data_IF_280369877432
#
_entry.id   IF_280369877432
#
_cell.length_a   1.000
_cell.length_b   1.000
_cell.length_c   1.000
_cell.angle_alpha   90.00
_cell.angle_beta   90.00
_cell.angle_gamma   90.00
#
_symmetry.space_group_name_H-M   'P 1'
#
loop_
_entity.id
_entity.type
_entity.pdbx_description
1 polymer ?
#
# COMPACT_ATOMS: atom_id res chain seq x y z
N UNK A 1 -0.83 -5.96 3.57
CA UNK A 1 -1.24 -4.87 4.24
C UNK A 1 -1.58 -5.57 5.88
N UNK A 2 -2.04 -6.97 6.03
CA UNK A 2 -2.53 -7.12 7.09
C UNK A 2 -1.33 -7.34 8.48
N UNK A 3 -0.56 -8.21 7.58
CA UNK A 3 0.76 -9.09 8.67
C UNK A 3 1.88 -8.00 8.21
N UNK A 4 1.44 -6.43 7.75
CA UNK A 4 3.06 -5.16 8.11
C UNK A 4 2.32 -4.57 9.43
N UNK A 5 0.77 -5.13 9.88
CA UNK A 5 0.24 -4.13 11.11
C UNK A 5 0.88 -2.49 11.36
N UNK A 6 0.67 -1.73 10.13
CA UNK A 6 1.31 -0.22 10.22
C UNK A 6 2.40 -0.13 10.73
N UNK A 7 3.63 -1.18 10.52
CA UNK A 7 4.65 -0.95 10.94
C UNK A 7 5.78 0.01 9.61
N UNK A 8 5.13 -0.50 8.27
CA UNK A 8 5.38 0.08 7.22
C UNK A 8 5.41 1.48 7.33
N UNK A 9 4.94 2.32 8.27
CA UNK A 9 5.09 3.78 8.87
C UNK A 9 5.76 4.24 9.99
N UNK A 10 5.20 3.12 11.17
CA UNK A 10 5.77 3.97 12.31
C UNK A 10 7.01 3.37 12.50
N UNK A 11 7.47 2.14 11.97
CA UNK A 11 9.00 1.70 12.07
C UNK A 11 9.82 2.40 11.76
N UNK A 12 9.48 3.05 10.50
CA UNK A 12 10.25 3.80 9.20
C UNK A 12 10.82 4.78 9.95
N UNK A 13 9.28 5.79 10.37
CA UNK A 13 9.51 7.09 11.55
C UNK A 13 10.63 7.10 12.98
N UNK A 14 10.66 5.77 13.80
CA UNK A 14 11.91 5.27 14.54
C UNK A 14 12.59 4.79 14.01
N UNK A 15 13.19 4.48 13.36
CA UNK A 15 14.17 4.25 12.42
C UNK A 15 14.86 5.40 11.60
N UNK A 16 14.33 6.11 10.74
CA UNK A 16 14.69 7.59 10.73
C UNK A 16 14.98 8.99 11.95
N UNK A 17 15.22 8.46 12.90
CA UNK A 17 15.02 9.15 14.19
C UNK A 17 16.17 8.85 15.27
N UNK A 18 16.33 7.14 14.87
CA UNK A 18 17.37 6.81 15.71
C UNK A 18 18.59 6.28 14.99
N UNK A 19 18.56 6.22 13.52
CA UNK A 19 19.44 5.69 12.73
C UNK A 19 20.96 5.79 12.99
N UNK A 20 21.40 6.49 13.49
CA UNK A 20 22.74 7.27 14.29
C UNK A 20 23.13 6.04 15.65
N UNK A 21 22.00 5.56 16.51
CA UNK A 21 22.29 5.46 17.42
C UNK A 21 22.13 4.09 17.50
N UNK A 22 22.97 3.46 17.61
CA UNK A 22 23.19 1.73 17.42
C UNK A 22 22.10 1.07 18.50
N UNK A 23 22.67 1.37 19.29
CA UNK A 23 21.68 0.80 20.24
C UNK A 23 19.94 0.33 20.69
N UNK A 24 19.75 1.89 20.04
CA UNK A 24 18.39 2.19 20.08
C UNK A 24 17.82 1.55 18.47
N UNK A 25 18.42 1.73 17.20
CA UNK A 25 18.30 1.33 15.96
C UNK A 25 17.57 -0.40 16.31
N UNK A 26 19.04 -1.04 16.83
CA UNK A 26 19.23 -2.66 17.35
C UNK A 26 17.49 -3.28 18.12
N UNK A 27 17.30 -2.05 18.88
CA UNK A 27 16.18 -2.05 19.73
C UNK A 27 14.80 -1.98 18.88
N UNK A 28 14.74 -1.06 18.06
CA UNK A 28 13.44 -1.12 17.32
C UNK A 28 13.92 -2.00 16.47
N UNK A 29 14.55 -2.62 15.71
CA UNK A 29 14.60 -3.66 14.70
C UNK A 29 14.43 -5.22 15.16
N UNK A 30 15.23 -5.16 16.63
CA UNK A 30 14.25 -6.87 17.45
C UNK A 30 12.77 -6.38 17.50
N UNK A 31 12.18 -5.32 17.79
CA UNK A 31 10.96 -5.32 18.66
C UNK A 31 10.32 -5.61 17.07
N UNK A 32 10.37 -4.98 15.81
CA UNK A 32 9.75 -4.87 15.22
C UNK A 32 9.51 -6.39 14.26
N UNK A 33 10.92 -6.65 13.92
CA UNK A 33 10.86 -8.21 13.73
C UNK A 33 10.08 -9.36 14.65
N UNK A 34 10.26 -9.22 15.80
CA UNK A 34 9.64 -10.48 16.74
C UNK A 34 8.25 -9.85 16.82
N UNK A 35 7.41 -8.64 16.46
CA UNK A 35 6.09 -8.71 16.38
C UNK A 35 5.82 -9.36 15.14
N UNK A 36 6.26 -9.00 14.42
CA UNK A 36 6.00 -9.46 12.70
C UNK A 36 6.00 -11.14 12.55
N UNK A 37 7.16 -11.38 12.97
CA UNK A 37 7.42 -12.93 13.12
C UNK A 37 5.87 -13.55 14.25
N UNK A 38 5.78 -13.01 15.32
CA UNK A 38 4.42 -13.54 15.68
C UNK A 38 3.02 -14.00 15.24
N UNK A 39 2.71 -12.00 14.65
CA UNK A 39 1.81 -12.26 13.21
C UNK A 39 2.13 -13.16 12.35
N UNK A 40 2.98 -13.30 11.66
CA UNK A 40 3.21 -14.28 10.62
C UNK A 40 2.58 -15.64 11.27
N UNK A 41 3.47 -16.00 12.37
CA UNK A 41 2.94 -17.28 12.58
C UNK A 41 1.30 -17.50 13.29
N UNK A 42 0.42 -16.47 13.95
CA UNK A 42 -1.12 -16.22 13.95
C UNK A 42 -1.41 -16.43 12.56
N UNK A 43 -0.98 -15.41 11.29
CA UNK A 43 -1.58 -16.09 9.93
C UNK A 43 -1.48 -17.08 9.20
N UNK A 44 -0.38 -17.93 9.47
CA UNK A 44 -0.17 -19.04 8.87
C UNK A 44 -1.13 -20.14 9.88
N UNK A 45 -1.10 -20.37 11.14
CA UNK A 45 -2.14 -20.95 11.78
C UNK A 45 -3.46 -20.97 11.70
N UNK A 46 -3.77 -19.54 11.27
CA UNK A 46 -4.99 -19.25 10.63
C UNK A 46 -5.76 -19.65 9.31
N UNK A 47 -4.36 -19.72 8.99
CA UNK A 47 -5.09 -20.53 6.95
C UNK A 47 -4.84 -21.71 7.09
N UNK A 48 -3.78 -22.58 7.96
CA UNK A 48 -4.24 -24.18 8.17
C UNK A 48 -5.74 -24.57 8.64
N UNK A 49 -5.49 -23.85 9.87
CA UNK A 49 -7.30 -23.97 10.06
C UNK A 49 -8.29 -23.73 9.18
N UNK A 50 -8.35 -22.59 8.41
CA UNK A 50 -9.30 -22.51 7.71
C UNK A 50 -9.09 -23.38 6.15
N UNK A 51 -7.65 -24.01 6.30
CA UNK A 51 -7.74 -24.65 5.19
C UNK A 51 -8.48 -26.47 5.83
N UNK A 52 -8.45 -26.52 6.98
CA UNK A 52 -9.13 -27.61 7.67
C UNK A 52 -10.36 -27.95 8.12
N UNK A 53 -10.96 -26.88 7.91
CA UNK A 53 -12.54 -26.68 8.24
C UNK A 53 -13.12 -26.60 7.41
N UNK A 54 -12.97 -25.51 6.12
CA UNK A 54 -13.88 -25.36 5.32
C UNK A 54 -12.83 -26.54 3.70
N UNK A 55 -14.47 -26.87 3.58
CA UNK A 55 -13.50 -27.47 2.36
C UNK A 55 -13.11 -26.28 0.87
N UNK A 56 -11.97 -25.88 0.91
CA UNK A 56 -11.76 -25.13 -0.28
C UNK A 56 -11.45 -25.70 -1.98
N UNK A 57 -11.55 -25.48 -2.46
CA UNK A 57 -10.85 -25.94 -4.06
C UNK A 57 -9.71 -25.26 -4.00
N UNK A 58 -8.88 -26.51 -4.40
CA UNK A 58 -7.39 -25.42 -4.81
C UNK A 58 -6.97 -25.60 -3.35
N UNK A 59 -7.23 -26.27 -2.30
CA UNK A 59 -6.12 -25.99 -0.99
C UNK A 59 -4.28 -25.63 -1.43
N UNK A 60 -3.77 -26.31 -2.21
CA UNK A 60 -2.15 -26.70 -2.20
C UNK A 60 -2.25 -25.35 -3.18
N UNK A 61 -2.40 -24.41 -3.72
CA UNK A 61 -2.74 -22.81 -4.36
C UNK A 61 -2.74 -22.02 -3.42
N UNK A 62 -3.82 -21.96 -2.27
CA UNK A 62 -3.08 -21.09 -1.04
C UNK A 62 -1.82 -21.42 -0.09
N UNK A 63 -1.21 -22.58 0.19
CA UNK A 63 -0.43 -23.34 0.42
C UNK A 63 1.03 -22.68 -0.19
N UNK A 64 1.34 -23.20 -0.92
CA UNK A 64 1.75 -22.47 -2.01
C UNK A 64 2.15 -21.05 -1.97
N UNK A 65 0.91 -20.15 -2.18
CA UNK A 65 1.04 -18.51 -1.69
C UNK A 65 1.70 -18.16 -0.09
N UNK A 66 1.54 -19.14 0.76
CA UNK A 66 1.80 -18.86 1.86
C UNK A 66 3.46 -18.43 2.51
N UNK A 67 4.25 -18.96 1.22
CA UNK A 67 5.19 -18.79 1.22
C UNK A 67 5.85 -17.11 1.15
N UNK A 68 5.03 -16.46 -0.17
CA UNK A 68 5.11 -15.01 -0.56
C UNK A 68 4.43 -14.36 0.88
N UNK A 69 3.60 -14.89 1.49
CA UNK A 69 2.81 -13.93 2.35
C UNK A 69 4.58 -13.92 3.90
N UNK A 70 4.69 -15.17 3.96
CA UNK A 70 5.88 -15.59 5.11
C UNK A 70 7.17 -13.99 4.72
N UNK A 71 7.13 -14.22 3.26
CA UNK A 71 8.48 -13.19 2.42
C UNK A 71 7.91 -11.92 2.51
N UNK A 72 6.38 -11.28 2.38
CA UNK A 72 6.32 -9.71 2.58
C UNK A 72 6.03 -9.42 3.80
N UNK A 73 5.86 -10.23 5.20
CA UNK A 73 6.32 -10.12 6.78
C UNK A 73 7.55 -9.89 7.25
N UNK A 74 8.38 -10.82 6.49
CA UNK A 74 9.92 -10.33 6.97
C UNK A 74 10.32 -9.51 6.02
N UNK A 75 10.13 -9.24 4.90
CA UNK A 75 10.82 -8.04 4.56
C UNK A 75 11.61 -6.90 4.92
N UNK A 76 12.61 -6.48 4.54
CA UNK A 76 12.74 -5.44 5.87
C UNK A 76 12.85 -3.85 5.00
N UNK A 77 11.60 -4.10 4.35
CA UNK A 77 11.75 -2.45 3.53
C UNK A 77 11.38 -1.48 4.39
N UNK A 78 11.03 -1.22 4.97
CA UNK A 78 10.70 -0.06 6.46
C UNK A 78 11.82 0.21 7.14
N UNK A 79 12.97 -1.00 6.98
CA UNK A 79 14.02 -0.23 7.52
C UNK A 79 14.89 0.38 6.46
N UNK A 80 14.92 -0.14 5.57
CA UNK A 80 15.97 0.78 4.20
C UNK A 80 15.44 1.60 3.87
N UNK A 81 14.25 2.21 3.86
CA UNK A 81 13.01 3.53 3.52
C UNK A 81 13.24 4.42 4.96
N UNK A 82 13.55 3.57 5.65
CA UNK A 82 13.62 4.73 7.25
C UNK A 82 15.49 5.09 6.95
N UNK A 83 16.43 4.41 6.95
CA UNK A 83 17.36 4.75 6.47
C UNK A 83 17.80 5.32 5.08
N UNK A 84 17.27 5.92 4.86
CA UNK A 84 16.58 6.29 3.40
C UNK A 84 17.50 5.76 2.13
N UNK A 85 17.46 4.68 2.44
CA UNK A 85 18.36 3.79 1.33
C UNK A 85 17.59 2.95 0.08
N UNK A 86 16.47 3.53 -0.29
CA UNK A 86 15.48 2.84 -0.85
C UNK A 86 16.20 2.39 -2.03
N UNK A 87 17.43 2.62 -2.51
CA UNK A 87 17.73 1.91 -3.97
C UNK A 87 18.09 0.20 -3.42
N UNK A 88 18.05 -0.43 -2.35
CA UNK A 88 17.84 -1.61 -2.20
C UNK A 88 16.83 -2.24 -1.93
N UNK A 89 15.80 -1.74 -1.81
CA UNK A 89 14.65 -2.69 -1.75
C UNK A 89 14.12 -1.74 -3.23
N UNK A 90 14.56 -1.25 -3.89
CA UNK A 90 14.35 -0.98 -5.53
C UNK A 90 14.93 -2.21 -6.41
N UNK A 91 16.40 -2.27 -6.24
CA UNK A 91 17.30 -3.21 -6.76
C UNK A 91 16.48 -4.34 -6.17
N UNK A 92 16.23 -5.06 -5.38
CA UNK A 92 15.76 -6.29 -4.83
C UNK A 92 14.24 -6.22 -5.46
N UNK A 93 13.50 -5.67 -5.43
CA UNK A 93 11.73 -6.23 -6.07
C UNK A 93 12.21 -5.86 -7.63
N UNK A 94 13.00 -5.35 -8.12
CA UNK A 94 13.51 -5.69 -9.53
C UNK A 94 13.94 -6.43 -9.90
N UNK A 95 15.09 -7.00 -9.50
CA UNK A 95 15.89 -8.76 -9.47
C UNK A 95 14.86 -9.52 -9.21
N UNK A 96 14.22 -9.58 -8.05
CA UNK A 96 12.84 -10.27 -7.86
C UNK A 96 12.23 -11.02 -8.80
N UNK A 97 11.53 -9.22 -9.38
CA UNK A 97 10.27 -9.01 -10.44
C UNK A 97 11.01 -9.63 -12.40
N UNK A 98 12.34 -9.65 -11.88
CA UNK A 98 12.77 -9.72 -13.30
C UNK A 98 12.74 -11.37 -13.52
N UNK A 99 13.54 -12.12 -12.52
CA UNK A 99 13.45 -13.56 -12.21
C UNK A 99 12.48 -14.50 -12.52
N UNK A 100 11.62 -13.92 -11.25
CA UNK A 100 9.94 -14.44 -11.65
C UNK A 100 9.82 -14.62 -12.79
N UNK A 101 9.32 -13.55 -13.57
CA UNK A 101 8.71 -13.47 -15.01
C UNK A 101 9.93 -14.65 -16.32
N UNK A 102 11.19 -14.34 -16.21
CA UNK A 102 11.93 -15.33 -16.85
C UNK A 102 11.92 -17.31 -16.53
N UNK A 103 11.99 -17.04 -15.45
CA UNK A 103 11.34 -18.16 -14.79
C UNK A 103 9.61 -19.08 -15.26
N UNK A 104 8.96 -17.94 -15.09
CA UNK A 104 7.76 -17.97 -15.93
C UNK A 104 7.92 -18.57 -16.83
N UNK A 105 8.13 -18.13 -17.66
CA UNK A 105 8.22 -17.74 -19.12
C UNK A 105 8.98 -18.95 -19.54
N UNK A 106 10.07 -19.56 -18.77
CA UNK A 106 10.65 -21.07 -18.79
C UNK A 106 9.60 -22.18 -18.02
N UNK A 107 9.03 -21.84 -17.16
CA UNK A 107 8.16 -23.13 -16.62
C UNK A 107 6.38 -23.17 -17.16
N UNK A 108 6.21 -22.36 -17.44
CA UNK A 108 4.80 -22.19 -17.41
C UNK A 108 4.22 -22.09 -18.85
N UNK A 109 4.58 -22.80 -19.21
CA UNK A 109 3.77 -23.45 -20.87
C UNK A 109 2.32 -23.70 -20.86
N UNK A 110 1.36 -24.50 -20.22
CA UNK A 110 0.36 -24.91 -20.14
C UNK A 110 -0.38 -24.39 -19.57
N UNK A 111 -2.19 -24.81 -19.32
CA UNK A 111 -2.88 -24.69 -18.34
C UNK A 111 -2.94 -25.71 -17.30
N UNK A 112 -2.19 -26.74 -17.51
CA UNK A 112 -2.15 -27.70 -16.03
C UNK A 112 -0.55 -27.11 -15.49
N UNK A 113 -0.21 -26.32 -15.63
CA UNK A 113 1.61 -25.63 -14.89
C UNK A 113 0.76 -24.83 -14.00
N UNK A 114 -0.52 -24.14 -13.97
CA UNK A 114 -0.99 -23.47 -13.00
C UNK A 114 -0.08 -23.41 -11.62
N UNK A 115 -0.07 -24.25 -11.11
CA UNK A 115 0.60 -24.56 -9.50
C UNK A 115 2.13 -23.80 -9.47
N UNK A 116 3.14 -23.91 -10.60
CA UNK A 116 4.55 -23.46 -11.02
C UNK A 116 3.93 -21.55 -10.69
N UNK A 117 3.41 -20.89 -10.91
CA UNK A 117 3.30 -19.54 -10.57
C UNK A 117 3.16 -19.64 -9.07
N UNK A 118 2.44 -19.88 -8.10
CA UNK A 118 2.73 -19.58 -6.29
C UNK A 118 3.75 -20.30 -6.45
N UNK A 119 4.25 -21.38 -6.49
CA UNK A 119 5.63 -21.60 -6.24
C UNK A 119 6.65 -20.47 -7.31
N UNK A 120 7.10 -19.88 -7.57
CA UNK A 120 7.97 -18.92 -8.34
C UNK A 120 8.03 -18.11 -7.72
N UNK A 121 6.33 -17.58 -7.74
CA UNK A 121 6.40 -16.42 -6.92
C UNK A 121 6.94 -15.97 -5.32
N UNK A 122 6.20 -17.33 -4.52
CA UNK A 122 6.44 -17.30 -3.55
C UNK A 122 8.42 -17.87 -3.38
N UNK A 123 9.33 -18.55 -3.82
CA UNK A 123 10.75 -18.43 -4.08
C UNK A 123 10.94 -17.28 -4.30
N UNK A 124 10.91 -16.74 -5.05
CA UNK A 124 11.55 -15.47 -5.81
C UNK A 124 11.54 -13.95 -4.66
N UNK A 125 9.67 -14.59 -4.26
CA UNK A 125 10.12 -13.03 -2.73
C UNK A 125 10.70 -13.56 -1.33
N UNK A 126 10.68 -14.82 -1.03
CA UNK A 126 11.53 -15.12 -0.04
C UNK A 126 13.10 -15.00 -0.82
N UNK A 127 13.66 -15.34 -1.71
CA UNK A 127 14.96 -15.18 -1.87
C UNK A 127 15.51 -13.90 -1.45
N UNK A 128 14.26 -12.69 -2.25
CA UNK A 128 14.43 -11.03 -2.09
C UNK A 128 14.57 -10.82 -0.22
N UNK A 129 13.76 -11.16 0.35
CA UNK A 129 13.99 -10.96 1.89
C UNK A 129 14.52 -11.79 2.29
N UNK A 130 15.54 -12.70 2.09
CA UNK A 130 16.55 -13.68 2.71
C UNK A 130 17.49 -12.53 2.17
N UNK A 131 18.00 -11.63 1.14
CA UNK A 131 19.23 -10.93 0.83
C UNK A 131 18.75 -9.85 1.52
N UNK A 132 17.77 -9.06 1.50
CA UNK A 132 17.22 -7.87 2.20
C UNK A 132 18.21 -8.35 3.59
N UNK A 133 17.29 -9.27 4.49
CA UNK A 133 17.76 -9.46 5.46
C UNK A 133 19.29 -9.63 6.05
N UNK A 134 19.63 -9.98 4.93
CA UNK A 134 21.78 -10.38 5.07
C UNK A 134 22.21 -8.84 4.96
N UNK A 135 21.69 -8.10 3.88
CA UNK A 135 22.13 -7.31 3.74
C UNK A 135 21.84 -5.64 5.08
N UNK A 136 20.70 -6.10 5.71
CA UNK A 136 20.38 -5.35 7.14
C UNK A 136 21.47 -6.04 8.34
N UNK A 137 21.94 -7.19 8.36
CA UNK A 137 22.54 -7.65 9.24
C UNK A 137 24.03 -7.47 8.54
N UNK A 138 24.65 -8.14 7.65
CA UNK A 138 25.58 -7.34 7.45
C UNK A 138 26.71 -6.49 7.13
N UNK A 139 25.55 -5.44 6.28
CA UNK A 139 25.89 -4.21 5.75
C UNK A 139 26.12 -3.69 7.18
N UNK A 140 25.26 -3.19 7.54
CA UNK A 140 24.46 -2.29 8.52
C UNK A 140 24.35 -2.22 9.74
N UNK A 141 25.37 -4.21 10.22
CA UNK A 141 25.42 -4.34 11.41
C UNK A 141 24.45 -4.20 12.43
N UNK A 142 23.35 -4.27 12.16
CA UNK A 142 22.43 -4.52 12.83
C UNK A 142 22.34 -5.39 13.39
N UNK A 143 22.20 -5.87 14.87
CA UNK A 143 22.21 -7.47 15.75
C UNK A 143 20.85 -7.14 16.60
N UNK A 144 20.46 -8.41 16.50
CA UNK A 144 19.35 -8.77 17.20
C UNK A 144 19.94 -8.45 18.77
N UNK A 145 18.53 -8.00 19.17
CA UNK A 145 19.20 -7.85 21.09
C UNK A 145 17.78 -8.27 21.54
N UNK A 146 17.48 -8.82 22.69
CA UNK A 146 16.88 -9.35 24.14
C UNK A 146 16.18 -7.60 24.17
N UNK A 147 14.26 -7.65 24.00
CA UNK A 147 13.85 -6.29 23.92
C UNK A 147 13.04 -6.37 25.27
N UNK A 148 12.80 -5.66 26.00
CA UNK A 148 12.15 -5.65 27.18
C UNK A 148 10.78 -5.60 26.97
N UNK A 149 9.45 -6.40 27.47
CA UNK A 149 8.16 -6.49 26.94
C UNK A 149 7.45 -5.60 27.12
N UNK A 150 7.67 -4.56 27.55
CA UNK A 150 7.30 -3.29 27.68
C UNK A 150 7.39 -2.08 26.48
N UNK A 151 8.66 -2.24 25.68
CA UNK A 151 8.68 -1.54 25.08
C UNK A 151 8.32 -2.00 23.63
N UNK A 152 8.32 -3.49 23.13
CA UNK A 152 7.48 -4.40 22.51
C UNK A 152 5.76 -4.15 22.08
N UNK A 153 5.17 -4.15 23.52
CA UNK A 153 3.50 -3.82 23.32
C UNK A 153 3.38 -2.20 22.81
N UNK A 154 4.67 -1.78 23.26
CA UNK A 154 4.62 -0.17 23.13
C UNK A 154 4.49 0.27 21.61
N UNK A 155 5.12 -0.45 20.95
CA UNK A 155 5.22 0.01 19.36
C UNK A 155 4.39 -0.91 18.99
N UNK A 156 3.87 -1.78 19.58
CA UNK A 156 2.25 -2.42 18.64
C UNK A 156 1.27 -1.73 19.22
N UNK A 157 1.31 -1.46 20.07
CA UNK A 157 -0.17 -0.18 20.39
C UNK A 157 -0.05 0.72 19.77
N UNK A 158 1.41 1.30 19.14
CA UNK A 158 1.21 2.95 18.25
C UNK A 158 1.39 2.37 17.28
N UNK A 159 1.83 1.50 16.58
CA UNK A 159 1.92 0.36 15.02
C UNK A 159 -0.04 0.43 14.78
N UNK A 160 -0.30 -0.35 15.86
CA UNK A 160 -1.89 -0.83 15.99
C UNK A 160 -2.70 0.60 15.67
N UNK A 161 -2.93 1.63 16.26
CA UNK A 161 -3.75 3.08 16.18
C UNK A 161 -3.28 2.53 14.22
N UNK A 162 -2.13 3.19 13.74
CA UNK A 162 -2.08 3.38 11.83
C UNK A 162 -2.36 1.79 11.34
N UNK A 163 -2.53 0.84 11.82
CA UNK A 163 -3.08 -0.15 11.19
C UNK A 163 -4.87 -0.25 11.19
N UNK A 164 -5.44 0.60 12.19
CA UNK A 164 -6.92 0.88 11.92
C UNK A 164 -7.15 1.45 10.76
N UNK A 165 -6.48 2.87 11.07
CA UNK A 165 -6.49 3.54 10.11
C UNK A 165 -6.07 3.06 8.35
N UNK A 166 -5.29 2.24 8.48
CA UNK A 166 -5.07 1.38 7.01
C UNK A 166 -5.81 0.64 6.94
N UNK A 167 -6.85 -0.05 7.37
CA UNK A 167 -8.26 -0.95 7.33
C UNK A 167 -9.31 0.36 6.73
N UNK A 168 -9.34 1.06 7.22
CA UNK A 168 -10.30 2.11 7.13
C UNK A 168 -10.10 2.30 5.11
N UNK A 169 -9.06 2.62 5.27
CA UNK A 169 -8.50 2.77 3.38
C UNK A 169 -8.99 1.93 2.70
N UNK A 170 -8.28 0.50 2.97
CA UNK A 170 -8.33 -0.98 2.05
C UNK A 170 -9.94 -0.87 2.07
N UNK A 171 -10.85 -0.81 3.32
CA UNK A 171 -12.35 -1.21 2.91
C UNK A 171 -12.66 -0.23 1.81
N UNK A 172 -12.30 1.17 1.69
CA UNK A 172 -12.84 2.20 1.02
C UNK A 172 -12.25 1.74 -0.56
N UNK A 173 -10.92 1.37 -0.87
CA UNK A 173 -10.68 0.84 -2.02
C UNK A 173 -11.08 -0.49 -2.77
N UNK A 174 -11.42 -1.58 -2.14
CA UNK A 174 -12.25 -2.86 -2.34
C UNK A 174 -13.55 -2.66 -2.13
N UNK A 175 -14.31 -1.78 -1.55
CA UNK A 175 -15.58 -1.73 -1.54
C UNK A 175 -16.42 -1.76 -3.07
N UNK A 176 -15.57 -0.57 -3.46
CA UNK A 176 -16.09 -0.19 -4.93
C UNK A 176 -15.74 -1.27 -5.93
N UNK A 177 -15.17 -2.13 -6.05
CA UNK A 177 -14.93 -3.15 -6.80
C UNK A 177 -15.96 -3.77 -6.97
N UNK A 178 -16.56 -4.46 -5.36
CA UNK A 178 -17.59 -5.04 -4.89
C UNK A 178 -18.67 -4.65 -5.44
N UNK A 179 -18.64 -3.44 -4.44
CA UNK A 179 -20.23 -2.73 -5.62
C UNK A 179 -20.86 -3.35 -6.74
N UNK A 180 -19.61 -2.69 -7.51
CA UNK A 180 -19.55 -2.56 -8.85
C UNK A 180 -19.78 -4.18 -9.74
N UNK A 181 -19.26 -4.93 -9.05
CA UNK A 181 -19.45 -6.49 -9.47
C UNK A 181 -20.80 -6.70 -9.13
N UNK A 182 -21.03 -6.72 -7.92
CA UNK A 182 -22.69 -7.16 -7.39
C UNK A 182 -23.81 -6.66 -7.37
N UNK A 183 -23.28 -5.48 -8.51
CA UNK A 183 -24.87 -4.42 -8.55
C UNK A 183 -24.83 -4.07 -10.03
N UNK A 184 -23.93 -3.58 -10.79
CA UNK A 184 -23.78 -3.76 -12.44
C UNK A 184 -23.02 -4.53 -13.21
N UNK A 185 -22.21 -5.02 -12.75
CA UNK A 185 -21.40 -6.53 -13.21
C UNK A 185 -20.19 -6.49 -13.75
N UNK A 186 -19.24 -7.72 -13.83
CA UNK A 186 -18.30 -7.95 -13.91
C UNK A 186 -17.27 -7.39 -15.42
N UNK A 187 -18.20 -6.99 -16.05
CA UNK A 187 -17.60 -6.30 -16.95
C UNK A 187 -17.25 -4.56 -16.78
N UNK A 188 -18.08 -4.38 -16.14
CA UNK A 188 -17.55 -2.56 -15.64
C UNK A 188 -16.92 -2.56 -14.09
N UNK A 189 -16.95 -3.48 -13.65
CA UNK A 189 -15.59 -4.21 -12.38
C UNK A 189 -14.07 -4.16 -14.00
N UNK A 190 -13.96 -4.67 -14.37
CA UNK A 190 -13.03 -4.67 -15.51
C UNK A 190 -12.61 -3.11 -16.07
N UNK A 191 -13.73 -2.62 -16.35
CA UNK A 191 -13.53 -1.46 -17.07
C UNK A 191 -12.96 -0.23 -15.91
N UNK A 192 -13.42 -0.53 -14.78
CA UNK A 192 -12.99 0.54 -13.45
C UNK A 192 -11.67 0.36 -13.33
N UNK A 193 -11.52 -0.75 -13.34
CA UNK A 193 -9.73 -1.87 -12.70
C UNK A 193 -8.81 -1.02 -13.79
N UNK A 194 -8.92 -1.04 -14.68
CA UNK A 194 -8.16 -0.64 -15.92
C UNK A 194 -8.52 0.77 -15.89
N UNK A 195 -9.01 1.92 -15.48
CA UNK A 195 -9.00 3.52 -15.25
C UNK A 195 -8.24 3.73 -13.94
N UNK A 196 -8.48 3.04 -12.46
CA UNK A 196 -7.48 3.14 -11.54
C UNK A 196 -6.04 2.43 -11.76
N UNK A 197 -5.72 1.77 -12.64
CA UNK A 197 -4.57 1.46 -12.87
C UNK A 197 -3.59 2.55 -13.87
N UNK A 198 -4.52 3.55 -14.78
CA UNK A 198 -4.28 4.48 -15.37
C UNK A 198 -4.24 6.09 -13.85
N UNK A 199 -4.69 6.13 -13.47
CA UNK A 199 -4.58 7.15 -12.56
C UNK A 199 -3.97 7.06 -11.54
N UNK A 200 -3.45 5.47 -10.89
CA UNK A 200 -2.51 5.06 -9.94
C UNK A 200 -1.52 5.83 -10.58
N UNK A 201 -0.77 5.13 -12.19
CA UNK A 201 0.58 5.50 -12.76
C UNK A 201 0.46 6.54 -12.31
N UNK A 202 -0.40 7.77 -12.89
CA UNK A 202 -0.15 9.15 -12.74
C UNK A 202 -0.21 9.64 -11.61
N UNK A 203 -0.61 8.94 -10.50
CA UNK A 203 -0.25 9.36 -9.35
C UNK A 203 1.19 8.50 -8.60
N UNK A 204 1.70 8.28 -9.79
CA UNK A 204 2.88 6.80 -8.64
C UNK A 204 4.16 7.83 -8.57
N UNK A 205 4.89 8.92 -9.32
CA UNK A 205 5.93 10.12 -9.44
C UNK A 205 5.51 10.67 -7.80
N UNK A 206 4.20 11.04 -7.14
CA UNK A 206 4.14 11.83 -6.04
C UNK A 206 4.15 10.66 -4.83
N UNK A 207 3.61 9.14 -5.09
CA UNK A 207 4.15 8.22 -4.02
C UNK A 207 5.88 8.01 -3.92
N UNK A 208 6.19 8.31 -4.68
CA UNK A 208 7.71 7.90 -4.56
C UNK A 208 8.13 9.29 -3.57
N UNK A 209 7.91 10.33 -3.92
CA UNK A 209 8.34 11.39 -3.48
C UNK A 209 8.03 11.42 -1.74
N UNK A 210 7.08 11.02 -1.27
CA UNK A 210 6.56 10.52 -0.44
C UNK A 210 7.17 9.63 0.68
N UNK A 211 7.40 8.60 0.02
CA UNK A 211 8.66 7.40 0.54
C UNK A 211 9.43 7.96 0.81
N UNK A 212 10.61 9.13 0.18
CA UNK A 212 11.71 9.60 0.18
C UNK A 212 11.52 11.13 1.59
N UNK A 213 10.45 11.34 1.13
CA UNK A 213 10.72 12.88 1.91
C UNK A 213 10.03 12.39 3.68
N UNK A 214 9.14 11.06 3.71
CA UNK A 214 8.90 11.10 4.95
C UNK A 214 10.03 10.21 6.04
N UNK A 215 10.54 9.76 5.71
CA UNK A 215 11.83 9.66 6.60
C UNK A 215 12.78 10.51 6.97
N UNK A 216 13.50 11.91 5.93
CA UNK A 216 13.94 12.61 6.02
C UNK A 216 13.57 13.45 6.94
N UNK A 217 12.03 14.24 6.80
CA UNK A 217 11.38 15.29 7.21
C UNK A 217 11.28 14.57 8.89
N UNK A 218 10.97 13.35 9.43
CA UNK A 218 11.00 12.51 10.28
C UNK A 218 12.17 12.87 11.11
N UNK A 219 13.14 13.07 10.80
CA UNK A 219 14.66 12.71 11.43
C UNK A 219 14.69 14.39 11.34
N UNK A 220 14.86 15.18 10.56
CA UNK A 220 15.44 16.49 10.44
C UNK A 220 14.27 17.48 10.73
N UNK A 221 12.98 17.28 11.13
CA UNK A 221 11.90 18.08 11.38
C UNK A 221 11.66 19.55 10.66
N UNK A 222 11.81 19.51 9.11
CA UNK A 222 11.95 20.55 8.46
C UNK A 222 10.86 20.40 7.73
N UNK A 223 9.79 20.91 8.43
CA UNK A 223 9.01 21.35 8.25
C UNK A 223 8.66 22.49 6.81
N UNK A 224 9.91 23.59 6.60
CA UNK A 224 9.78 24.74 5.59
C UNK A 224 10.08 24.28 4.26
N UNK A 225 10.43 22.81 4.17
CA UNK A 225 11.37 22.19 3.31
C UNK A 225 9.65 21.85 2.51
N UNK A 226 8.96 21.18 3.79
CA UNK A 226 8.03 20.14 3.07
C UNK A 226 7.05 21.18 2.45
N UNK A 227 6.50 21.89 3.04
CA UNK A 227 5.56 23.21 2.52
C UNK A 227 6.06 23.57 0.92
N UNK A 228 7.30 24.20 0.63
CA UNK A 228 7.49 24.15 -0.78
C UNK A 228 7.37 22.82 -1.27
N UNK A 229 8.44 21.64 -0.96
CA UNK A 229 7.84 20.65 -1.97
C UNK A 229 6.28 20.30 -1.93
N UNK A 230 5.29 20.08 -1.19
CA UNK A 230 3.85 20.24 -1.18
C UNK A 230 3.38 21.17 -2.31
N UNK A 231 3.92 22.58 -2.40
CA UNK A 231 3.65 23.72 -3.63
C UNK A 231 3.93 22.66 -4.77
N UNK A 232 4.75 22.51 -5.26
CA UNK A 232 5.47 22.24 -6.32
C UNK A 232 4.91 20.51 -6.80
N UNK A 233 4.40 19.59 -5.77
CA UNK A 233 3.94 18.80 -6.19
C UNK A 233 2.58 19.09 -6.22
N UNK A 234 1.65 20.18 -6.35
CA UNK A 234 0.61 20.06 -6.30
C UNK A 234 0.19 20.74 -7.96
N UNK A 235 1.15 21.56 -7.92
CA UNK A 235 1.74 21.78 -9.71
C UNK A 235 2.00 20.71 -10.45
N UNK A 236 2.89 20.02 -10.27
CA UNK A 236 3.36 18.85 -11.15
C UNK A 236 2.17 17.68 -11.60
N UNK A 237 1.40 18.02 -9.99
CA UNK A 237 0.25 16.91 -9.93
C UNK A 237 -1.00 17.30 -11.19
N UNK A 238 -0.85 18.69 -11.01
CA UNK A 238 -2.18 19.67 -12.00
C UNK A 238 -1.76 19.03 -13.49
N UNK A 239 -0.28 19.15 -13.82
CA UNK A 239 0.20 18.90 -15.34
C UNK A 239 0.29 17.59 -15.95
N UNK A 240 0.39 16.32 -14.34
CA UNK A 240 -0.17 14.87 -14.85
C UNK A 240 -1.37 14.64 -14.91
N UNK A 241 -2.21 15.58 -14.48
CA UNK A 241 -3.68 15.04 -14.59
C UNK A 241 -3.89 15.38 -16.01
N UNK A 242 -3.44 17.24 -16.41
CA UNK A 242 -3.73 17.06 -17.67
C UNK A 242 -3.56 16.63 -19.02
N UNK A 243 -2.21 15.58 -18.47
CA UNK A 243 -1.71 14.58 -19.41
C UNK A 243 -2.28 13.37 -19.47
N UNK A 244 -2.98 13.03 -18.14
CA UNK A 244 -3.28 11.98 -18.20
C UNK A 244 -4.68 12.17 -18.70
N UNK A 245 -5.64 13.05 -18.43
CA UNK A 245 -7.34 13.28 -19.64
C UNK A 245 -6.45 13.11 -21.22
N UNK A 246 -5.33 13.73 -21.68
CA UNK A 246 -5.27 13.91 -22.80
C UNK A 246 -4.33 12.39 -23.55
N UNK A 247 -4.05 11.68 -22.43
CA UNK A 247 -3.40 10.63 -23.14
C UNK A 247 -4.78 8.81 -22.64
N UNK A 248 -5.76 9.58 -22.16
CA UNK A 248 -6.44 8.34 -21.47
C UNK A 248 -6.85 7.60 -23.06
N UNK A 249 -7.50 8.59 -23.81
CA UNK A 249 -7.57 7.03 -24.80
C UNK A 249 -6.28 6.52 -25.51
N UNK A 250 -5.66 6.64 -25.47
CA UNK A 250 -4.34 6.07 -26.55
C UNK A 250 -4.14 5.14 -25.25
N UNK A 251 -3.83 5.12 -23.65
CA UNK A 251 -3.44 4.85 -22.87
C UNK A 251 -4.42 3.43 -22.34
N UNK A 252 -6.20 4.26 -22.81
CA UNK A 252 -7.15 2.84 -22.81
C UNK A 252 -6.95 1.56 -23.98
N UNK A 253 -6.81 2.26 -24.85
CA UNK A 253 -6.28 1.45 -26.14
C UNK A 253 -5.19 0.62 -26.19
N UNK A 254 -3.92 1.24 -25.80
CA UNK A 254 -2.84 0.49 -25.47
C UNK A 254 -2.96 -0.70 -24.32
N UNK A 255 -3.99 -0.17 -23.45
CA UNK A 255 -3.77 -1.25 -22.45
C UNK A 255 -5.09 -2.14 -22.52
N UNK A 256 -6.23 -1.95 -22.92
CA UNK A 256 -7.39 -2.32 -23.24
C UNK A 256 -7.35 -3.23 -24.34
N UNK A 257 -6.46 -3.47 -25.18
CA UNK A 257 -6.66 -3.44 -26.93
C UNK A 257 -7.63 -3.27 -27.62
N UNK A 258 -8.36 -2.44 -27.11
CA UNK A 258 -9.72 -2.07 -28.15
C UNK A 258 -10.42 -2.25 -27.47
N UNK A 259 -11.10 -2.65 -26.64
CA UNK A 259 -11.79 -3.58 -26.30
C UNK A 259 -12.73 -2.94 -24.56
N UNK A 260 -11.72 -2.00 -24.47
CA UNK A 260 -12.35 -1.05 -22.76
C UNK A 260 -12.41 -0.11 -23.25
N UNK A 261 -12.85 0.73 -24.71
CA UNK A 261 -13.24 2.11 -24.54
C UNK A 261 -14.01 2.89 -23.40
N UNK A 262 -15.13 1.70 -22.73
CA UNK A 262 -15.61 2.96 -21.91
C UNK A 262 -15.09 3.39 -20.46
N UNK A 263 -13.97 2.92 -20.40
CA UNK A 263 -12.73 2.93 -19.61
C UNK A 263 -12.47 4.57 -19.54
N UNK A 264 -12.60 5.12 -21.22
CA UNK A 264 -12.14 6.57 -20.97
C UNK A 264 -12.91 7.88 -20.26
N UNK A 265 -14.11 7.24 -20.05
CA UNK A 265 -15.19 7.90 -19.25
C UNK A 265 -14.52 8.15 -17.79
N UNK A 266 -14.20 6.63 -17.37
CA UNK A 266 -13.95 6.23 -16.00
C UNK A 266 -12.91 7.13 -15.98
N UNK A 267 -12.01 6.91 -16.49
CA UNK A 267 -10.36 7.57 -15.99
C UNK A 267 -11.10 9.00 -15.83
N UNK A 268 -11.56 9.57 -16.82
CA UNK A 268 -11.86 11.46 -16.93
C UNK A 268 -12.03 11.76 -15.73
N UNK A 269 -13.25 11.08 -15.35
CA UNK A 269 -14.24 11.00 -14.28
C UNK A 269 -13.18 10.56 -12.51
N UNK A 270 -12.33 9.67 -12.71
CA UNK A 270 -11.40 9.52 -11.78
C UNK A 270 -9.76 10.22 -11.37
N UNK A 271 -9.40 11.05 -12.27
CA UNK A 271 -8.58 11.34 -12.84
C UNK A 271 -8.04 12.75 -12.01
N UNK A 272 -9.35 13.49 -11.48
CA UNK A 272 -9.17 14.68 -10.48
C UNK A 272 -8.10 13.63 -9.19
N UNK A 273 -8.29 12.39 -8.60
CA UNK A 273 -7.98 11.65 -8.10
C UNK A 273 -6.06 12.18 -7.83
N UNK A 274 -5.37 12.06 -9.02
CA UNK A 274 -3.97 12.63 -9.36
C UNK A 274 -3.80 13.74 -8.04
N UNK A 275 -4.46 14.72 -8.05
CA UNK A 275 -4.56 16.36 -7.41
C UNK A 275 -4.89 15.70 -6.26
N UNK A 276 -5.74 15.27 -5.62
CA UNK A 276 -5.91 15.04 -3.94
C UNK A 276 -4.84 14.13 -3.56
N UNK A 277 -4.45 13.19 -4.24
CA UNK A 277 -3.74 12.05 -3.77
C UNK A 277 -2.17 12.93 -3.54
N UNK A 278 -2.43 13.71 -4.35
CA UNK A 278 -0.98 14.55 -4.29
C UNK A 278 -0.63 15.27 -2.92
N UNK A 279 -2.09 15.95 -2.42
CA UNK A 279 -2.48 16.58 -0.85
C UNK A 279 -1.95 15.69 0.21
N UNK A 280 -2.88 14.15 0.07
CA UNK A 280 -2.97 13.18 1.00
C UNK A 280 -1.75 13.05 1.11
N UNK A 281 -1.28 12.26 0.39
CA UNK A 281 0.53 11.20 0.54
C UNK A 281 1.33 12.65 1.01
N UNK A 282 1.51 13.85 0.94
CA UNK A 282 2.11 14.57 1.44
C UNK A 282 1.97 15.32 2.91
N UNK A 283 0.91 15.54 2.95
CA UNK A 283 -0.02 15.85 4.34
C UNK A 283 0.22 15.06 5.56
N UNK A 284 -0.33 13.48 4.82
CA UNK A 284 -0.71 12.32 6.07
C UNK A 284 0.64 11.79 6.58
N UNK A 285 1.52 11.10 5.96
CA UNK A 285 2.62 10.35 6.37
C UNK A 285 4.19 11.27 6.66
N UNK A 286 4.08 12.46 6.08
CA UNK A 286 5.39 12.90 5.93
C UNK A 286 4.88 14.58 7.15
N UNK A 287 3.82 14.59 7.51
CA UNK A 287 3.74 15.59 7.97
C UNK A 287 3.30 15.60 9.35
N UNK A 288 1.70 14.70 9.38
CA UNK A 288 0.94 14.31 10.89
C UNK A 288 1.48 13.21 11.65
N UNK A 289 2.03 12.27 10.85
CA UNK A 289 3.02 11.15 11.62
C UNK A 289 4.63 11.47 11.98
N UNK A 290 4.84 11.85 11.20
CA UNK A 290 6.61 12.23 11.45
C UNK A 290 6.37 13.52 12.60
N UNK A 291 5.48 14.52 12.46
CA UNK A 291 5.08 15.67 14.15
C UNK A 291 4.98 14.81 14.88
N UNK A 292 4.24 13.29 14.96
CA UNK A 292 3.97 12.48 16.13
C UNK A 292 2.52 12.70 16.58
N UNK A 293 1.55 13.99 15.61
CA UNK A 293 0.29 13.84 15.65
C UNK A 293 -0.35 12.64 15.36
N UNK A 294 -0.81 11.27 15.75
CA UNK A 294 -1.15 9.90 15.53
C UNK A 294 -2.67 9.59 15.87
N UNK A 295 -2.92 10.80 16.65
CA UNK A 295 -4.19 10.75 17.15
C UNK A 295 -5.05 11.70 15.71
N UNK A 296 -4.47 12.88 15.29
CA UNK A 296 -4.95 13.92 14.24
C UNK A 296 -5.41 12.82 13.14
N UNK A 297 -4.54 12.16 12.27
CA UNK A 297 -4.07 11.22 11.38
C UNK A 297 -5.24 10.40 11.42
N UNK A 298 -5.33 9.41 12.48
CA UNK A 298 -6.28 8.53 12.51
C UNK A 298 -7.81 9.28 12.64
N UNK A 299 -7.93 10.10 13.12
CA UNK A 299 -9.31 11.23 13.29
C UNK A 299 -9.88 10.97 12.03
N UNK A 300 -8.45 12.10 10.70
CA UNK A 300 -9.20 12.28 9.39
C UNK A 300 -9.84 10.99 8.82
N UNK A 301 -8.76 10.08 8.87
CA UNK A 301 -8.85 8.22 8.28
C UNK A 301 -10.49 8.19 8.69
N UNK A 302 -10.60 8.65 9.72
CA UNK A 302 -12.07 7.51 9.89
C UNK A 302 -13.30 8.71 9.82
N UNK A 303 -12.92 10.19 10.12
CA UNK A 303 -13.80 10.92 9.44
C UNK A 303 -14.24 10.47 7.83
N UNK A 304 -13.21 10.45 6.98
CA UNK A 304 -12.93 9.34 5.56
C UNK A 304 -13.67 8.87 5.60
N UNK A 305 -13.75 7.59 6.57
CA UNK A 305 -14.85 6.48 6.37
C UNK A 305 -15.99 6.33 6.81
N UNK A 306 -16.33 7.52 7.78
CA UNK A 306 -17.47 7.57 8.18
C UNK A 306 -18.98 8.79 7.00
N UNK A 307 -18.13 9.28 6.35
CA UNK A 307 -18.36 10.11 5.08
C UNK A 307 -18.69 9.22 4.08
N UNK A 308 -17.54 8.26 4.05
CA UNK A 308 -18.17 7.25 2.25
C UNK A 308 -19.36 6.41 2.44
N UNK A 309 -19.37 5.74 4.15
CA UNK A 309 -20.07 4.95 4.88
C UNK A 309 -22.13 5.51 4.55
N UNK A 310 -21.73 6.63 5.02
CA UNK A 310 -23.02 7.71 4.64
C UNK A 310 -23.56 8.16 3.29
N UNK A 311 -22.37 8.23 2.55
CA UNK A 311 -22.54 8.36 1.16
C UNK A 311 -23.09 7.01 0.45
N UNK A 312 -22.74 5.98 0.76
CA UNK A 312 -23.05 4.72 0.19
C UNK A 312 -24.45 4.62 0.47
N UNK A 313 -24.58 4.80 2.40
CA UNK A 313 -26.15 4.55 2.49
C UNK A 313 -27.06 5.73 1.74
N UNK A 314 -26.53 6.61 1.57
CA UNK A 314 -27.57 7.70 0.80
C UNK A 314 -27.87 6.51 -1.11
N UNK A 315 -26.72 5.92 -1.48
CA UNK A 315 -26.82 5.61 -2.83
C UNK A 315 -27.93 4.52 -2.59
N UNK A 316 -27.64 3.83 -1.31
CA UNK A 316 -28.42 2.54 -1.23
C UNK A 316 -30.13 2.78 -1.06
N UNK A 317 -30.02 3.64 -0.04
CA UNK A 317 -31.78 4.29 -0.10
C UNK A 317 -32.59 4.86 -1.05
N UNK A 318 -31.71 5.38 -2.28
CA UNK A 318 -32.34 6.10 -3.22
C UNK A 318 -32.25 5.32 -4.17
N UNK A 319 -31.61 4.08 -4.34
CA UNK A 319 -31.51 2.68 -5.33
C UNK A 319 -31.03 3.56 -6.50
N UNK A 320 -29.32 4.20 -6.01
CA UNK A 320 -28.80 4.84 -7.37
C UNK A 320 -27.53 3.87 -7.22
N UNK A 321 -27.30 2.92 -6.22
CA UNK A 321 -26.39 1.68 -6.40
C UNK A 321 -26.35 1.08 -7.98
N UNK A 322 -27.18 1.02 -8.94
CA UNK A 322 -27.13 0.41 -10.27
C UNK A 322 -26.43 1.12 -11.19
N UNK A 323 -26.01 2.50 -10.85
CA UNK A 323 -25.28 3.44 -11.21
C UNK A 323 -24.03 3.94 -11.13
N UNK A 324 -22.88 3.21 -12.09
CA UNK A 324 -21.33 3.74 -12.09
C UNK A 324 -21.34 4.99 -11.63
N UNK A 325 -22.01 5.88 -12.36
CA UNK A 325 -21.37 7.61 -12.13
C UNK A 325 -21.21 7.55 -10.61
N UNK A 326 -22.46 7.21 -9.80
CA UNK A 326 -22.63 7.26 -8.15
C UNK A 326 -21.90 7.00 -7.93
N UNK A 327 -21.12 5.64 -7.86
CA UNK A 327 -19.95 5.38 -7.07
C UNK A 327 -18.80 5.83 -7.37
N UNK A 328 -18.28 6.26 -8.87
CA UNK A 328 -17.27 7.05 -9.25
C UNK A 328 -17.12 8.34 -8.08
N UNK A 329 -18.55 9.20 -8.12
CA UNK A 329 -18.57 10.60 -7.28
C UNK A 329 -18.40 9.97 -6.04
N UNK A 330 -18.50 9.19 -5.24
CA UNK A 330 -18.72 8.91 -3.97
C UNK A 330 -16.95 8.45 -3.71
N UNK A 331 -16.37 7.84 -4.40
CA UNK A 331 -15.31 7.82 -4.18
C UNK A 331 -14.12 9.48 -4.49
N UNK A 332 -14.79 9.99 -5.26
CA UNK A 332 -14.27 11.55 -5.41
C UNK A 332 -14.06 12.46 -4.24
N UNK A 333 -15.72 12.49 -3.62
CA UNK A 333 -15.74 13.03 -2.51
C UNK A 333 -15.36 12.89 -1.49
N UNK A 334 -15.33 11.51 -1.18
CA UNK A 334 -14.68 10.78 -0.08
C UNK A 334 -12.99 11.05 0.04
N UNK A 335 -12.37 11.51 -0.90
CA UNK A 335 -10.94 12.04 -1.39
C UNK A 335 -10.84 12.98 -0.85
N UNK A 336 -11.80 14.17 -1.57
CA UNK A 336 -11.68 15.17 -1.47
C UNK A 336 -11.81 16.22 0.20
N UNK A 337 -12.91 15.50 0.68
CA UNK A 337 -12.92 15.39 2.51
C UNK A 337 -11.67 15.34 2.82
N UNK A 338 -11.10 14.22 3.14
CA UNK A 338 -9.60 13.66 3.14
C UNK A 338 -8.31 14.92 3.17
N UNK A 339 -8.46 15.40 1.83
CA UNK A 339 -7.61 16.80 1.53
C UNK A 339 -8.39 17.77 2.75
N UNK A 340 -9.83 18.30 3.11
CA UNK A 340 -10.12 19.30 3.43
C UNK A 340 -9.70 19.40 5.03
N UNK A 341 -9.74 18.02 5.41
CA UNK A 341 -9.70 17.94 7.44
C UNK A 341 -8.35 17.87 7.26
N UNK A 342 -7.73 17.32 6.76
CA UNK A 342 -5.72 17.63 6.80
C UNK A 342 -5.28 18.96 6.94
N UNK A 343 -5.97 19.66 6.14
CA UNK A 343 -5.41 21.38 5.89
C UNK A 343 -5.83 22.04 7.23
N UNK A 344 -6.56 21.59 7.99
CA UNK A 344 -7.22 22.55 9.53
C UNK A 344 -6.33 21.82 10.51
#
# INVERSE_FOLDING_TARGET
MVAAWGFDISAVKDVAQYQHVKHRLNEIVSSVLYIRFIFCMFLLSLLVGALMLFDVKMKMLYILFSGHCIASVLFPGWFFQGIQELKYVTYFQLICKLVFVILMVVFIHSKADYLYYPILFSLGSLFGTAYGLYVMFEKYKVRLIGVKMRNVVYRFKRSTSIFYSRIADMIIERSNAILLGNFIGMQEVAYYDLANKIVRLGSFPIMILNQVLYPKVASERNFRLMRKVMAISFWVAILIWGLCVLLAPWGVELLGKGLMEPSVEIVYILSPLIVTNSIIYLQGSPILVAAGYFKAFNITMWCSFGVYVACMLFVFIFNLHTNLLSILIIQLITCLLYTSDAAD
#
